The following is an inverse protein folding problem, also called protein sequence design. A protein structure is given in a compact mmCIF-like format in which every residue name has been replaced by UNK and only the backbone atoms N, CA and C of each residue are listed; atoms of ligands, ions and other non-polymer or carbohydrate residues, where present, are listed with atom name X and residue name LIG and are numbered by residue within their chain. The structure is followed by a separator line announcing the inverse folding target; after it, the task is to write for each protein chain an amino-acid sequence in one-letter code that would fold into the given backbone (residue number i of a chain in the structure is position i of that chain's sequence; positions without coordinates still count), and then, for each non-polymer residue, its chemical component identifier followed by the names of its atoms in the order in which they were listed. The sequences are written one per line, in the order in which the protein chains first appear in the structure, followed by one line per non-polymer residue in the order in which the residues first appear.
data_IF_606016640042
#
_entry.id   IF_606016640042
#
_cell.length_a   1.000
_cell.length_b   1.000
_cell.length_c   1.000
_cell.angle_alpha   90.00
_cell.angle_beta   90.00
_cell.angle_gamma   90.00
#
_symmetry.space_group_name_H-M   'P 1'
#
loop_
_entity.id
_entity.type
_entity.pdbx_description
1 polymer ?
#
# COMPACT_ATOMS: atom_id res chain seq x y z
N UNK A 1 29.84 12.99 -26.81
CA UNK A 1 29.19 13.23 -25.75
C UNK A 1 28.37 14.36 -25.79
N UNK A 2 26.94 14.65 -25.97
CA UNK A 2 26.66 15.67 -25.46
C UNK A 2 25.30 15.09 -23.64
N UNK A 3 25.17 16.38 -22.86
CA UNK A 3 24.89 16.01 -21.59
C UNK A 3 23.60 17.06 -21.54
N UNK A 4 22.31 16.88 -21.32
CA UNK A 4 21.64 18.46 -21.47
C UNK A 4 20.46 18.08 -20.39
N UNK A 5 19.82 18.88 -20.15
CA UNK A 5 18.79 18.73 -18.84
C UNK A 5 17.80 19.40 -19.14
N UNK A 6 16.59 18.09 -19.40
CA UNK A 6 15.12 18.94 -20.55
C UNK A 6 14.17 18.70 -19.27
N UNK A 7 12.67 19.29 -19.64
CA UNK A 7 11.81 18.96 -18.80
C UNK A 7 11.22 17.58 -19.06
N UNK A 8 10.33 17.14 -18.79
CA UNK A 8 9.72 15.66 -18.72
C UNK A 8 8.71 16.01 -18.60
N UNK A 9 7.83 15.82 -19.97
CA UNK A 9 6.07 15.30 -20.07
C UNK A 9 5.99 14.01 -19.60
N UNK A 10 5.40 13.23 -18.54
CA UNK A 10 5.46 11.91 -18.04
C UNK A 10 4.34 11.48 -18.11
N UNK A 11 3.38 12.30 -19.04
CA UNK A 11 2.16 11.89 -19.43
C UNK A 11 1.02 10.73 -18.74
N UNK A 12 1.43 11.60 -17.07
CA UNK A 12 0.32 11.01 -16.13
C UNK A 12 1.47 9.81 -15.03
N UNK A 13 3.16 9.34 -15.74
CA UNK A 13 3.56 8.49 -15.04
C UNK A 13 4.30 9.11 -14.26
N UNK A 14 4.46 9.05 -13.01
CA UNK A 14 5.12 9.03 -12.10
C UNK A 14 6.17 8.47 -11.80
N UNK A 15 7.52 8.71 -12.49
CA UNK A 15 8.58 8.44 -12.52
C UNK A 15 9.88 9.22 -12.66
N UNK A 16 9.49 10.20 -11.50
CA UNK A 16 10.69 10.92 -10.77
C UNK A 16 10.15 11.68 -9.25
N UNK A 17 10.79 11.80 -8.28
CA UNK A 17 10.75 12.74 -7.15
C UNK A 17 9.74 13.22 -7.38
N UNK A 18 8.96 13.87 -6.92
CA UNK A 18 7.72 14.60 -6.98
C UNK A 18 8.27 16.12 -7.32
N UNK A 19 8.99 16.40 -6.86
CA UNK A 19 9.90 18.03 -7.37
C UNK A 19 10.53 18.35 -8.53
N UNK A 20 10.91 16.73 -9.24
CA UNK A 20 11.65 16.94 -10.19
C UNK A 20 11.01 16.53 -11.70
N UNK A 21 10.42 17.87 -12.63
CA UNK A 21 10.00 18.31 -13.67
C UNK A 21 11.05 17.87 -14.71
N UNK A 22 12.23 17.88 -14.75
CA UNK A 22 13.49 17.78 -15.52
C UNK A 22 14.22 16.27 -15.42
N UNK A 23 14.64 16.01 -16.50
CA UNK A 23 15.61 14.60 -16.67
C UNK A 23 16.53 15.21 -17.45
N UNK A 24 17.97 14.34 -16.62
CA UNK A 24 18.94 14.44 -17.77
C UNK A 24 19.10 13.29 -18.67
N UNK A 25 19.61 13.93 -20.01
CA UNK A 25 19.95 13.16 -21.30
C UNK A 25 21.20 13.10 -21.58
N UNK A 26 21.52 11.84 -22.03
CA UNK A 26 23.31 11.90 -22.24
C UNK A 26 22.61 11.01 -23.88
N UNK A 27 23.52 12.01 -24.80
CA UNK A 27 23.46 11.48 -26.24
C UNK A 27 24.95 11.07 -26.75
N UNK A 28 25.03 10.02 -27.26
CA UNK A 28 26.51 9.27 -27.82
C UNK A 28 26.70 9.83 -29.09
N UNK A 29 26.60 10.98 -29.79
CA UNK A 29 26.71 11.45 -31.16
C UNK A 29 27.62 10.47 -32.07
N UNK A 30 28.99 10.02 -31.50
CA UNK A 30 30.07 9.79 -31.92
C UNK A 30 30.07 8.04 -32.18
N UNK A 31 29.05 7.35 -31.49
CA UNK A 31 29.54 5.95 -31.29
C UNK A 31 27.67 5.01 -31.81
N UNK A 32 27.43 5.43 -33.13
CA UNK A 32 26.31 5.17 -33.50
C UNK A 32 25.11 5.58 -33.15
N UNK A 33 23.99 4.92 -34.21
CA UNK A 33 22.75 5.56 -33.83
C UNK A 33 22.06 4.42 -32.10
N UNK A 34 22.96 4.98 -31.12
CA UNK A 34 22.51 4.18 -29.84
C UNK A 34 21.31 5.74 -29.29
N UNK A 35 20.34 4.62 -28.60
CA UNK A 35 19.17 5.37 -27.70
C UNK A 35 19.87 6.63 -26.71
N UNK A 36 19.34 7.90 -26.65
CA UNK A 36 19.71 8.43 -25.77
C UNK A 36 19.46 7.63 -24.07
N UNK A 37 20.66 7.83 -23.08
CA UNK A 37 20.10 7.50 -21.80
C UNK A 37 19.42 8.47 -21.32
N UNK A 38 18.77 8.21 -20.72
CA UNK A 38 18.34 8.68 -19.18
C UNK A 38 18.37 9.04 -18.19
N UNK A 39 18.94 9.95 -17.18
CA UNK A 39 19.19 9.90 -15.79
C UNK A 39 17.88 10.80 -15.13
N UNK A 40 18.05 10.25 -13.58
CA UNK A 40 16.88 11.14 -12.68
C UNK A 40 15.93 10.33 -12.83
N UNK A 41 15.44 9.17 -13.26
CA UNK A 41 14.15 8.83 -13.50
C UNK A 41 13.99 7.65 -12.34
N UNK A 42 12.95 7.06 -12.05
CA UNK A 42 12.85 5.73 -11.63
C UNK A 42 12.41 5.04 -13.16
N UNK A 43 13.06 3.71 -12.85
CA UNK A 43 12.84 2.30 -13.98
C UNK A 43 11.48 1.96 -14.28
N UNK A 44 10.67 2.36 -13.24
CA UNK A 44 8.93 2.02 -13.23
C UNK A 44 8.36 3.09 -13.00
N UNK A 45 7.25 3.16 -13.30
CA UNK A 45 5.79 4.34 -13.09
C UNK A 45 5.48 3.66 -11.50
N UNK A 46 5.72 4.29 -10.00
CA UNK A 46 5.63 3.69 -9.03
C UNK A 46 3.92 3.89 -8.92
N UNK A 47 2.90 3.97 -9.69
CA UNK A 47 1.57 3.99 -10.11
C UNK A 47 1.38 2.60 -10.71
N UNK A 48 1.22 2.76 -11.42
CA UNK A 48 1.36 1.44 -12.90
C UNK A 48 1.90 0.55 -12.94
N UNK A 49 3.37 0.51 -12.32
CA UNK A 49 4.65 -0.32 -12.38
C UNK A 49 4.85 -0.78 -13.58
N UNK A 50 4.82 -0.24 -14.76
CA UNK A 50 5.54 0.17 -16.03
C UNK A 50 6.60 0.65 -16.71
N UNK A 51 7.26 0.17 -17.22
CA UNK A 51 8.66 0.94 -17.69
C UNK A 51 8.37 1.95 -19.00
N UNK A 52 7.89 2.96 -18.63
CA UNK A 52 7.43 4.39 -19.31
C UNK A 52 8.31 4.21 -20.73
N UNK A 53 8.04 4.08 -22.07
CA UNK A 53 9.40 4.03 -23.39
C UNK A 53 9.39 5.59 -22.94
N UNK A 54 10.86 6.45 -22.65
CA UNK A 54 10.46 7.71 -23.32
C UNK A 54 11.79 7.97 -24.21
N UNK A 55 11.09 8.95 -24.92
CA UNK A 55 11.93 10.46 -26.41
C UNK A 55 11.96 11.26 -26.57
N UNK A 56 12.62 11.56 -26.60
CA UNK A 56 12.91 12.93 -27.13
C UNK A 56 12.55 13.68 -27.91
N UNK A 57 10.94 14.84 -28.11
CA UNK A 57 10.69 15.27 -28.62
C UNK A 57 10.83 16.91 -28.47
N UNK A 58 11.87 17.44 -29.62
CA UNK A 58 12.00 19.11 -29.54
C UNK A 58 13.20 19.29 -28.58
N UNK A 59 12.30 20.38 -27.73
CA UNK A 59 13.45 20.70 -26.03
C UNK A 59 12.62 19.31 -25.04
N UNK A 60 11.81 18.67 -25.30
CA UNK A 60 11.12 17.94 -24.23
C UNK A 60 11.15 16.51 -23.97
N UNK A 61 11.60 16.01 -23.03
CA UNK A 61 11.44 14.66 -22.92
C UNK A 61 9.92 13.94 -22.32
N UNK A 62 9.40 12.64 -23.34
CA UNK A 62 7.75 12.38 -23.03
C UNK A 62 7.93 11.03 -23.26
N UNK A 63 7.47 10.15 -21.88
CA UNK A 63 7.07 9.17 -21.91
C UNK A 63 5.90 8.44 -22.89
N UNK A 64 6.24 7.09 -23.77
CA UNK A 64 5.39 7.72 -24.43
C UNK A 64 4.10 6.66 -24.06
N UNK A 65 3.02 6.86 -24.40
CA UNK A 65 1.47 6.39 -23.81
C UNK A 65 1.41 7.06 -22.55
N UNK A 66 -0.08 7.19 -21.80
CA UNK A 66 -0.58 7.64 -20.90
C UNK A 66 -0.39 6.43 -19.68
N UNK A 67 -0.25 7.41 -18.34
CA UNK A 67 0.04 6.30 -17.61
C UNK A 67 -1.58 5.67 -17.50
N UNK A 68 -2.01 4.34 -16.89
CA UNK A 68 -3.71 4.12 -17.03
C UNK A 68 -3.74 4.49 -15.44
N UNK A 69 -3.29 5.00 -14.05
CA UNK A 69 -3.50 5.33 -13.31
C UNK A 69 -3.03 6.34 -12.91
N UNK A 70 -3.40 7.66 -13.55
CA UNK A 70 -2.73 9.14 -13.11
C UNK A 70 -3.11 9.68 -11.94
N UNK A 71 -4.33 9.42 -11.35
CA UNK A 71 -5.07 9.70 -10.05
C UNK A 71 -4.89 9.04 -9.17
N UNK A 72 -3.66 7.91 -9.03
CA UNK A 72 -3.60 6.96 -8.23
C UNK A 72 -4.63 5.92 -8.43
N UNK A 73 -4.54 5.08 -6.99
CA UNK A 73 -5.59 3.33 -6.90
C UNK A 73 -6.10 3.77 -5.32
N UNK A 74 -7.55 4.18 -5.31
CA UNK A 74 -7.60 3.87 -3.74
C UNK A 74 -8.48 2.26 -3.68
N UNK A 75 -7.88 1.49 -2.86
CA UNK A 75 -8.14 0.29 -2.91
C UNK A 75 -9.50 -0.42 -1.73
N UNK A 76 -10.42 -0.90 -2.65
CA UNK A 76 -11.97 -0.90 -1.78
C UNK A 76 -11.57 -2.62 -1.33
N UNK A 77 -12.08 -3.36 -0.27
CA UNK A 77 -12.07 -4.78 -0.08
C UNK A 77 -13.01 -4.62 1.36
N UNK A 78 -13.62 -6.08 1.30
CA UNK A 78 -14.42 -6.72 2.15
C UNK A 78 -13.96 -7.80 3.05
N UNK A 79 -14.07 -7.56 4.25
CA UNK A 79 -13.48 -8.98 5.31
C UNK A 79 -14.67 -9.53 6.23
N UNK A 80 -15.03 -10.76 6.55
CA UNK A 80 -16.09 -11.22 7.27
C UNK A 80 -15.74 -11.58 8.06
N UNK A 81 -16.09 -10.99 9.81
CA UNK A 81 -15.86 -11.56 11.08
C UNK A 81 -16.87 -12.01 11.85
N UNK A 82 -17.46 -13.12 11.67
CA UNK A 82 -18.64 -13.60 12.12
C UNK A 82 -18.07 -14.41 13.48
N UNK A 83 -17.16 -14.35 13.98
CA UNK A 83 -16.58 -14.81 15.24
C UNK A 83 -16.40 -13.69 16.64
N UNK A 84 -16.61 -12.14 15.99
CA UNK A 84 -16.15 -10.79 16.15
C UNK A 84 -14.81 -10.96 17.08
N UNK A 85 -13.84 -11.86 16.53
CA UNK A 85 -12.89 -11.61 16.78
C UNK A 85 -11.81 -11.43 15.44
N UNK A 86 -10.64 -10.09 15.75
CA UNK A 86 -9.55 -10.49 14.27
C UNK A 86 -8.59 -10.56 15.10
N UNK A 87 -7.74 -11.38 14.27
CA UNK A 87 -6.38 -11.82 14.60
C UNK A 87 -5.63 -10.34 13.56
N UNK A 88 -4.61 -9.48 14.12
CA UNK A 88 -3.96 -8.76 13.71
C UNK A 88 -2.64 -8.81 14.07
N UNK A 89 -1.68 -8.74 12.52
CA UNK A 89 -0.16 -8.95 12.42
C UNK A 89 0.47 -8.29 11.41
N UNK A 90 1.36 -8.26 11.53
CA UNK A 90 2.19 -8.17 9.78
C UNK A 90 2.31 -8.88 9.09
N UNK A 91 2.28 -10.28 9.13
CA UNK A 91 1.98 -11.58 8.22
C UNK A 91 1.53 -12.87 8.57
N UNK A 92 0.06 -13.27 8.06
CA UNK A 92 -0.28 -14.52 8.41
C UNK A 92 -0.46 -15.47 7.59
N UNK A 93 0.89 -15.54 6.85
CA UNK A 93 1.45 -16.57 5.61
C UNK A 93 1.16 -17.93 5.82
N UNK A 94 0.96 -18.59 7.48
CA UNK A 94 1.06 -19.99 7.71
C UNK A 94 -0.45 -20.56 7.01
N UNK A 95 -1.46 -19.38 6.98
CA UNK A 95 -2.57 -19.61 6.52
C UNK A 95 -3.31 -18.90 5.66
N UNK A 96 -2.71 -17.88 4.75
CA UNK A 96 -3.18 -17.34 3.85
C UNK A 96 -1.71 -16.65 2.79
N UNK A 97 -1.71 -17.06 1.28
CA UNK A 97 -0.96 -17.03 0.84
C UNK A 97 -1.65 -16.64 -0.37
N UNK A 98 -1.18 -15.67 -1.76
CA UNK A 98 -1.26 -15.70 -2.65
C UNK A 98 -0.17 -15.71 -3.71
N UNK A 99 -0.38 -16.01 -5.23
CA UNK A 99 0.41 -16.08 -5.86
C UNK A 99 1.27 -14.35 -6.29
N UNK A 100 2.08 -13.84 -5.80
CA UNK A 100 2.38 -12.45 -6.35
C UNK A 100 3.22 -12.64 -7.41
N UNK A 101 4.03 -13.55 -8.18
CA UNK A 101 4.67 -13.45 -9.45
C UNK A 101 3.72 -13.50 -10.26
N UNK A 102 1.80 -13.56 -10.22
CA UNK A 102 1.33 -12.87 -10.90
C UNK A 102 0.46 -11.81 -11.46
N UNK A 103 1.45 -11.05 -10.45
CA UNK A 103 0.85 -9.20 -10.28
C UNK A 103 2.26 -8.72 -10.83
N UNK A 104 1.52 -7.23 -10.74
CA UNK A 104 2.48 -6.09 -11.50
C UNK A 104 3.52 -6.22 -10.46
N UNK A 105 4.73 -5.19 -9.93
CA UNK A 105 5.51 -5.24 -9.05
C UNK A 105 4.89 -4.80 -7.79
N UNK A 106 4.78 -5.58 -6.44
CA UNK A 106 4.49 -5.25 -5.41
C UNK A 106 4.82 -3.52 -4.86
N UNK A 107 6.11 -2.94 -5.29
CA UNK A 107 6.35 -1.67 -5.21
C UNK A 107 5.83 -0.53 -5.98
N UNK A 108 4.71 -1.23 -6.79
CA UNK A 108 3.37 0.20 -7.46
C UNK A 108 2.50 -0.05 -7.02
N UNK A 109 1.43 0.78 -6.65
CA UNK A 109 0.33 0.72 -6.05
C UNK A 109 -0.56 -0.13 -6.85
N UNK A 110 -0.32 -0.54 -8.18
CA UNK A 110 -1.36 -1.23 -8.86
C UNK A 110 -0.84 -2.71 -8.45
N UNK A 111 0.44 -2.99 -8.01
CA UNK A 111 0.99 -4.58 -7.46
C UNK A 111 0.27 -4.43 -6.05
N UNK A 112 0.39 -3.44 -5.92
CA UNK A 112 -0.49 -3.17 -3.91
C UNK A 112 -1.82 -3.71 -4.00
N UNK A 113 -2.42 -2.88 -4.71
CA UNK A 113 -3.76 -3.27 -4.86
C UNK A 113 -4.34 -4.54 -5.51
N UNK A 114 -3.97 -5.17 -6.03
CA UNK A 114 -3.93 -6.48 -6.78
C UNK A 114 -3.56 -7.84 -5.92
N UNK A 115 -2.67 -7.50 -5.09
CA UNK A 115 -2.21 -8.20 -3.59
C UNK A 115 -3.45 -8.02 -2.66
N UNK A 116 -3.86 -6.71 -2.11
CA UNK A 116 -5.07 -7.03 -1.53
C UNK A 116 -6.32 -6.74 -1.83
N UNK A 117 -6.71 -7.10 -3.01
CA UNK A 117 -7.62 -7.93 -3.56
C UNK A 117 -7.68 -8.99 -3.82
N UNK A 118 -6.70 -10.18 -4.05
CA UNK A 118 -5.87 -11.41 -3.91
C UNK A 118 -6.58 -11.59 -2.39
N UNK A 119 -5.57 -11.02 -1.40
CA UNK A 119 -5.84 -11.37 0.20
C UNK A 119 -7.30 -11.64 0.58
N UNK A 120 -7.72 -10.71 0.26
CA UNK A 120 -9.02 -10.11 0.49
C UNK A 120 -10.42 -11.28 -0.12
N UNK A 121 -9.94 -11.99 -1.25
CA UNK A 121 -10.49 -12.67 -1.74
C UNK A 121 -10.71 -13.98 -0.97
N UNK A 122 -9.10 -14.43 -0.15
CA UNK A 122 -9.36 -15.35 0.84
C UNK A 122 -9.61 -15.23 1.85
N UNK A 123 -9.92 -14.29 2.30
CA UNK A 123 -10.26 -14.07 4.21
C UNK A 123 -9.29 -13.48 4.82
N UNK A 124 -8.44 -12.63 4.05
CA UNK A 124 -7.61 -11.73 4.90
C UNK A 124 -7.69 -10.16 4.26
N UNK A 125 -7.59 -9.06 4.88
CA UNK A 125 -7.29 -7.75 5.04
C UNK A 125 -6.16 -7.82 4.90
N UNK A 126 -5.20 -7.23 4.11
CA UNK A 126 -4.05 -7.13 3.95
C UNK A 126 -3.86 -5.69 2.97
N UNK A 127 -2.47 -4.88 3.97
CA UNK A 127 -2.70 -3.96 3.60
C UNK A 127 -0.89 -3.41 3.93
N UNK A 128 0.23 -2.72 2.52
CA UNK A 128 1.07 -1.89 2.76
C UNK A 128 1.02 -0.71 3.88
N UNK A 129 2.32 -1.07 4.70
CA UNK A 129 2.49 0.31 5.65
C UNK A 129 3.79 0.83 4.97
N UNK A 130 4.62 0.43 4.77
CA UNK A 130 6.22 0.85 4.43
C UNK A 130 6.51 0.38 5.88
N UNK A 131 7.63 1.46 6.24
CA UNK A 131 8.82 1.50 7.23
C UNK A 131 8.25 1.82 8.65
N UNK A 132 6.36 2.29 8.84
CA UNK A 132 6.03 3.03 9.75
C UNK A 132 5.53 2.32 10.66
N UNK A 133 5.13 1.02 11.62
CA UNK A 133 5.29 0.69 12.57
C UNK A 133 3.60 1.10 12.88
N UNK A 134 2.64 0.93 12.11
CA UNK A 134 0.95 1.32 12.62
C UNK A 134 0.62 0.83 13.39
N UNK A 135 -0.73 1.41 13.91
CA UNK A 135 -1.23 0.51 15.06
C UNK A 135 -2.84 0.64 14.68
N UNK A 136 -3.81 -0.37 14.72
CA UNK A 136 -5.17 -0.76 14.77
C UNK A 136 -5.43 0.00 15.50
N UNK A 137 -6.24 1.27 15.26
CA UNK A 137 -7.05 2.02 16.06
C UNK A 137 -8.54 2.33 16.01
N UNK A 138 -9.10 2.19 17.71
CA UNK A 138 -10.92 2.08 17.51
C UNK A 138 -10.99 3.64 17.28
N UNK A 139 -11.84 4.45 15.98
CA UNK A 139 -12.44 5.78 16.20
C UNK A 139 -13.67 6.24 16.31
N UNK A 140 -14.74 4.42 16.38
CA UNK A 140 -16.07 4.76 16.49
C UNK A 140 -16.84 3.23 17.27
N UNK A 141 -17.57 3.21 17.61
CA UNK A 141 -18.40 1.85 18.21
C UNK A 141 -18.19 0.53 16.69
N UNK A 142 -18.19 1.29 15.61
CA UNK A 142 -18.26 0.06 14.35
C UNK A 142 -17.09 0.84 13.18
N UNK A 143 -16.11 1.67 14.13
CA UNK A 143 -15.39 1.92 12.66
C UNK A 143 -13.95 2.00 13.25
N UNK A 144 -12.38 2.12 12.68
CA UNK A 144 -11.01 2.09 13.20
C UNK A 144 -10.45 1.88 11.85
N UNK A 145 -9.29 2.53 12.00
CA UNK A 145 -7.82 2.90 11.19
C UNK A 145 -7.17 2.26 11.45
N UNK A 146 -5.97 1.66 10.46
CA UNK A 146 -5.00 1.67 10.44
C UNK A 146 -4.40 2.60 10.24
N UNK A 147 -2.78 3.32 11.11
CA UNK A 147 -2.37 4.47 11.44
C UNK A 147 -1.27 4.62 11.96
N UNK A 148 -0.11 5.67 11.54
CA UNK A 148 1.16 5.41 12.93
C UNK A 148 0.46 6.91 12.91
N UNK A 149 0.30 7.56 14.52
CA UNK A 149 0.35 8.81 14.95
C UNK A 149 1.62 9.61 15.03
N UNK A 150 1.05 10.93 14.52
CA UNK A 150 1.96 11.91 14.45
C UNK A 150 2.25 12.00 15.82
N UNK A 151 3.74 12.18 16.86
CA UNK A 151 3.66 12.36 17.94
C UNK A 151 4.47 14.32 17.90
N UNK A 152 4.01 14.86 18.77
CA UNK A 152 4.27 16.19 19.05
C UNK A 152 5.49 16.71 19.83
N UNK A 153 5.99 17.85 20.23
CA UNK A 153 7.13 17.97 21.16
C UNK A 153 7.30 17.31 22.21
N UNK A 154 5.85 16.75 22.90
CA UNK A 154 5.78 16.24 24.08
C UNK A 154 5.67 14.74 24.09
N UNK A 155 5.52 14.31 22.82
CA UNK A 155 5.55 12.77 22.81
C UNK A 155 3.96 12.38 22.64
N UNK A 156 2.83 13.54 23.46
CA UNK A 156 2.10 13.08 22.75
C UNK A 156 1.28 12.43 21.41
N UNK A 157 0.68 11.23 21.00
CA UNK A 157 0.47 10.80 19.99
C UNK A 157 -1.33 11.45 19.71
N UNK A 158 -1.26 11.91 18.71
CA UNK A 158 -2.81 12.61 17.74
C UNK A 158 -3.26 11.41 17.55
N UNK A 159 -3.37 10.01 18.01
CA UNK A 159 -4.41 8.86 18.19
C UNK A 159 -4.31 8.98 19.90
N UNK A 160 -5.11 9.07 20.60
CA UNK A 160 -4.95 8.17 22.11
C UNK A 160 -4.34 6.76 21.96
N UNK A 161 -3.23 6.35 23.00
CA UNK A 161 -3.18 5.09 23.13
C UNK A 161 -3.78 4.00 23.78
N UNK A 162 -4.80 4.30 24.17
CA UNK A 162 -5.64 3.74 24.67
C UNK A 162 -6.63 3.45 23.84
N UNK A 163 -6.86 4.13 22.41
CA UNK A 163 -7.81 3.20 21.50
C UNK A 163 -6.70 2.88 20.50
N UNK A 164 -5.38 2.21 20.82
CA UNK A 164 -4.42 1.24 20.26
C UNK A 164 -5.16 -0.37 20.26
N UNK A 165 -5.46 -0.73 19.82
CA UNK A 165 -5.71 -2.18 19.75
C UNK A 165 -4.90 -3.19 19.68
N UNK A 166 -3.79 -2.96 18.60
CA UNK A 166 -2.95 -3.80 18.45
C UNK A 166 -1.58 -2.64 17.33
N UNK A 167 -0.57 -3.23 17.79
CA UNK A 167 0.59 -2.93 16.99
C UNK A 167 1.34 -3.80 15.80
N UNK A 168 1.73 -2.76 15.18
CA UNK A 168 1.62 -3.91 13.69
C UNK A 168 3.22 -3.31 13.42
N UNK A 169 4.32 -4.56 13.70
CA UNK A 169 5.62 -4.73 13.56
C UNK A 169 5.83 -4.49 12.43
N UNK A 170 6.82 -3.59 11.35
CA UNK A 170 7.05 -3.31 10.05
C UNK A 170 7.78 -4.88 9.26
N UNK A 171 8.33 -6.23 9.94
CA UNK A 171 9.27 -6.69 9.42
C UNK A 171 8.83 -7.00 7.93
N UNK A 172 7.67 -7.17 7.49
CA UNK A 172 7.30 -7.16 5.87
C UNK A 172 6.74 -5.44 5.48
N UNK A 173 7.21 -4.53 5.93
CA UNK A 173 5.80 -3.42 5.22
C UNK A 173 4.35 -3.50 5.42
N UNK A 174 3.62 -4.55 5.80
CA UNK A 174 2.43 -4.31 5.79
C UNK A 174 2.08 -4.90 6.93
N UNK A 175 0.73 -4.91 6.75
CA UNK A 175 -0.34 -5.99 7.80
C UNK A 175 -0.45 -7.18 7.16
N UNK A 176 -1.54 -7.78 8.11
CA UNK A 176 -2.60 -9.07 7.53
C UNK A 176 -3.87 -8.46 9.09
N UNK A 177 -4.87 -8.89 8.49
CA UNK A 177 -6.21 -8.96 9.54
C UNK A 177 -7.12 -10.26 9.05
N UNK A 178 -7.19 -11.11 10.08
CA UNK A 178 -8.36 -11.93 9.45
C UNK A 178 -9.03 -12.33 10.41
N UNK A 179 -10.80 -12.86 10.73
CA UNK A 179 -11.09 -13.60 11.82
C UNK A 179 -10.26 -14.78 12.02
N UNK A 180 -10.52 -14.74 13.48
CA UNK A 180 -10.10 -15.65 14.48
C UNK A 180 -9.92 -17.10 14.00
N UNK A 181 -11.55 -17.49 13.43
CA UNK A 181 -12.07 -19.13 13.77
C UNK A 181 -11.99 -19.25 12.33
N UNK A 182 -11.59 -18.63 10.94
CA UNK A 182 -10.79 -18.73 9.74
C UNK A 182 -9.73 -18.95 9.81
N UNK A 183 -8.98 -17.99 10.35
CA UNK A 183 -7.51 -18.43 10.29
C UNK A 183 -7.00 -19.77 11.12
N UNK A 184 -7.35 -20.34 12.18
CA UNK A 184 -7.62 -21.92 12.81
C UNK A 184 -7.92 -22.77 11.56
N UNK A 185 -9.09 -22.94 11.04
CA UNK A 185 -9.97 -23.42 10.19
C UNK A 185 -8.92 -23.81 9.13
N UNK A 186 -8.48 -22.78 8.39
CA UNK A 186 -6.89 -22.71 7.37
C UNK A 186 -6.21 -23.81 8.17
N UNK A 187 -5.77 -23.99 9.40
CA UNK A 187 -4.63 -24.71 9.71
C UNK A 187 -3.54 -23.68 10.49
N UNK A 188 -4.25 -22.61 10.63
CA UNK A 188 -3.24 -21.41 11.45
C UNK A 188 -2.58 -22.01 12.92
N UNK A 189 -1.67 -21.70 13.19
CA UNK A 189 -1.62 -22.19 14.93
C UNK A 189 -0.78 -20.79 15.54
N UNK A 190 -2.15 -20.21 16.61
CA UNK A 190 -1.45 -19.21 17.51
C UNK A 190 0.05 -19.15 17.94
N UNK A 191 0.37 -20.36 18.31
CA UNK A 191 1.33 -20.56 19.27
C UNK A 191 2.90 -20.51 18.36
N UNK A 192 2.61 -20.40 16.74
CA UNK A 192 4.19 -20.37 15.64
C UNK A 192 4.04 -18.87 16.02
N UNK A 193 2.92 -18.02 15.59
CA UNK A 193 3.06 -16.44 15.96
C UNK A 193 4.01 -15.29 16.32
N UNK A 194 4.64 -15.87 17.13
CA UNK A 194 5.28 -15.32 18.27
C UNK A 194 4.49 -14.21 19.05
N UNK A 195 5.05 -13.19 19.37
CA UNK A 195 4.98 -12.10 20.66
C UNK A 195 4.28 -11.02 20.21
N UNK A 196 3.84 -10.72 18.54
CA UNK A 196 3.73 -9.45 17.43
C UNK A 196 2.69 -9.65 17.19
N UNK A 197 1.59 -10.98 17.98
CA UNK A 197 0.35 -11.06 17.36
C UNK A 197 -0.66 -10.94 18.42
N UNK A 198 -1.75 -9.83 17.82
CA UNK A 198 -3.01 -9.24 18.91
C UNK A 198 -4.40 -10.06 18.19
N UNK A 199 -5.16 -10.66 19.53
CA UNK A 199 -6.32 -10.55 19.30
C UNK A 199 -7.53 -9.45 19.74
N UNK A 200 -8.06 -9.08 19.04
CA UNK A 200 -9.10 -7.59 18.61
C UNK A 200 -10.70 -8.05 18.69
N UNK A 201 -11.19 -7.91 20.15
CA UNK A 201 -12.62 -8.57 20.00
C UNK A 201 -13.09 -7.15 19.55
N UNK A 202 -13.90 -7.57 18.59
CA UNK A 202 -15.02 -6.53 17.61
C UNK A 202 -16.60 -6.98 17.50
N UNK A 203 -17.77 -5.86 17.11
CA UNK A 203 -18.66 -6.67 16.65
C UNK A 203 -18.44 -7.20 15.42
N UNK A 204 -19.32 -8.62 15.66
CA UNK A 204 -19.68 -9.91 14.69
C UNK A 204 -20.03 -9.09 13.39
N UNK A 205 -19.29 -9.06 12.20
CA UNK A 205 -20.14 -8.65 10.95
C UNK A 205 -19.38 -8.52 9.92
N UNK A 206 -19.80 -7.81 8.51
CA UNK A 206 -18.84 -7.70 7.56
C UNK A 206 -18.23 -6.11 7.74
N UNK A 207 -17.07 -6.25 7.24
CA UNK A 207 -16.06 -5.27 7.33
C UNK A 207 -15.43 -4.53 5.89
N UNK A 208 -15.77 -3.70 5.63
CA UNK A 208 -15.12 -2.20 4.64
C UNK A 208 -14.11 -2.01 4.56
N UNK A 209 -12.78 -2.20 4.00
CA UNK A 209 -11.50 -1.89 4.25
C UNK A 209 -10.98 -0.60 3.61
N UNK A 210 -10.92 0.37 3.33
CA UNK A 210 -10.39 1.57 2.17
C UNK A 210 -8.93 2.14 2.08
N UNK A 211 -8.07 1.65 1.13
CA UNK A 211 -6.60 1.72 1.44
C UNK A 211 -6.52 2.63 0.44
N UNK A 212 -5.66 3.31 1.33
CA UNK A 212 -4.94 5.04 0.70
C UNK A 212 -3.60 4.68 -0.13
N UNK A 213 -3.09 3.90 0.21
CA UNK A 213 -0.96 3.73 0.18
C UNK A 213 -1.04 4.20 -1.51
N UNK A 214 -2.18 3.83 -2.59
CA UNK A 214 -1.84 3.69 -3.89
C UNK A 214 -2.48 5.41 -4.67
N UNK A 215 -2.98 6.23 -3.46
CA UNK A 215 -3.85 7.39 -3.95
C UNK A 215 -2.68 8.21 -4.37
N UNK A 216 -2.90 9.23 -5.49
CA UNK A 216 -1.92 10.32 -5.55
C UNK A 216 -1.68 11.47 -4.72
N UNK A 217 -0.53 11.47 -4.54
CA UNK A 217 0.24 12.29 -3.21
C UNK A 217 0.10 11.52 -1.56
N UNK A 218 -0.36 10.14 -1.99
CA UNK A 218 -0.47 9.67 -0.24
C UNK A 218 1.14 10.08 -0.13
N UNK A 219 1.77 10.86 1.24
CA UNK A 219 2.88 10.77 1.97
C UNK A 219 3.14 10.03 2.84
N UNK A 220 3.45 8.73 2.94
CA UNK A 220 3.98 7.83 3.47
C UNK A 220 4.71 8.60 4.63
N UNK A 221 5.43 9.63 4.83
CA UNK A 221 6.56 10.23 5.38
C UNK A 221 6.20 11.64 6.07
N UNK A 222 5.03 11.41 6.43
CA UNK A 222 4.18 12.80 6.71
C UNK A 222 4.70 13.23 7.83
N UNK A 223 4.72 14.30 8.35
CA UNK A 223 5.07 14.61 9.82
C UNK A 223 3.84 14.69 10.32
N UNK A 224 2.90 14.58 10.03
CA UNK A 224 1.02 14.53 10.77
C UNK A 224 0.57 12.64 10.54
N UNK A 225 -0.64 12.41 11.24
CA UNK A 225 -0.90 11.22 11.29
C UNK A 225 -1.43 10.65 9.73
N UNK A 226 -0.45 9.56 9.63
CA UNK A 226 -0.41 9.13 8.19
C UNK A 226 -1.67 8.10 8.26
N UNK A 227 -2.86 7.96 7.45
CA UNK A 227 -3.82 6.94 7.71
C UNK A 227 -3.59 6.04 6.41
N UNK A 228 -3.70 4.37 6.74
CA UNK A 228 -2.82 3.85 5.45
C UNK A 228 -4.06 3.00 5.28
N UNK A 229 -5.16 2.91 6.00
CA UNK A 229 -6.59 2.15 5.54
C UNK A 229 -7.70 3.29 6.72
N UNK A 230 -8.90 3.22 6.45
CA UNK A 230 -9.80 3.39 6.92
C UNK A 230 -10.79 1.88 6.85
N UNK A 231 -11.61 1.38 8.24
CA UNK A 231 -12.26 0.57 8.51
C UNK A 231 -13.26 0.68 8.87
N UNK A 232 -14.75 0.15 8.43
CA UNK A 232 -16.19 0.36 8.45
C UNK A 232 -16.79 -0.88 9.13
N UNK A 233 -17.67 -1.08 10.05
CA UNK A 233 -18.77 -2.52 9.92
C UNK A 233 -19.61 -1.67 8.99
N UNK A 234 -20.16 -2.96 8.31
CA UNK A 234 -20.97 -2.46 6.79
C UNK A 234 -22.44 -3.24 6.97
N UNK A 235 -22.39 -4.35 7.81
CA UNK A 235 -23.21 -4.98 8.18
C UNK A 235 -22.95 -6.42 9.24
N UNK A 236 -24.22 -6.62 10.02
CA UNK A 236 -24.11 -7.56 11.03
C UNK A 236 -23.94 -8.87 10.25
N UNK A 237 -23.69 -10.38 11.00
CA UNK A 237 -23.53 -11.23 10.71
C UNK A 237 -24.48 -11.64 9.79
N UNK A 238 -24.41 -12.43 8.91
CA UNK A 238 -25.82 -12.83 8.55
C UNK A 238 -26.13 -13.69 9.14
N UNK A 239 -27.44 -13.99 9.87
CA UNK A 239 -28.55 -15.44 10.20
C UNK A 239 -28.17 -16.21 9.39
N UNK A 240 -27.53 -17.35 8.93
CA UNK A 240 -27.86 -18.67 8.68
C UNK A 240 -28.87 -19.39 8.91
N UNK A 241 -30.21 -19.19 7.82
CA UNK A 241 -31.47 -19.45 7.99
C UNK A 241 -31.38 -20.98 8.00
#
# INVERSE_FOLDING_TARGET
MSIDTLPLDSNGHIITSEDDSTVTVYRFGEFGDLAPHFSGTYSTCVQCGETPKLTVTGDTVRAQGPCPYPEGITTTVTLEAPSGKLIVRDHLGSAYTCDTDAFASYNSARGQAQVIEAMAAIGCAYGPVGNSCPGLYRTGADAYVIASPRYDEDDSPSLPEEDCLASIVTDLWAYSIADLEDFKRRGGDLDSLGWSTTIVDVPPGTYRFTHHTGELGFDHDSDDTVVFAHIERIAAPSTAD
#
